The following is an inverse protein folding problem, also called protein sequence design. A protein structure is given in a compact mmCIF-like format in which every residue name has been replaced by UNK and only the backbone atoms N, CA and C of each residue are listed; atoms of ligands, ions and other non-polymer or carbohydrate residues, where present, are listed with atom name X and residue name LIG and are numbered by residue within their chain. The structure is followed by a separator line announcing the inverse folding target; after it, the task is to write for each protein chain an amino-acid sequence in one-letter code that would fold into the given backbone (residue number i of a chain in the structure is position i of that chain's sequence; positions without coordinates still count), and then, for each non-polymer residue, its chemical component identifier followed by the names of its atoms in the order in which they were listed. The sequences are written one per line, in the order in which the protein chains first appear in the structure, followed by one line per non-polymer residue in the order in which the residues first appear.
data_IF_255452515829
#
_entry.id   IF_255452515829
#
_cell.length_a   1.000
_cell.length_b   1.000
_cell.length_c   1.000
_cell.angle_alpha   90.00
_cell.angle_beta   90.00
_cell.angle_gamma   90.00
#
_symmetry.space_group_name_H-M   'P 1'
#
loop_
_entity.id
_entity.type
_entity.pdbx_description
1 polymer ?
#
# COMPACT_ATOMS: atom_id res chain seq x y z
N UNK A 1 35.12 33.03 -2.00
CA UNK A 1 34.69 32.19 -2.35
C UNK A 1 34.16 31.21 -0.95
N UNK A 2 33.14 31.00 -0.53
CA UNK A 2 32.48 30.40 -0.13
C UNK A 2 31.26 29.51 -0.46
N UNK A 3 32.13 28.14 -0.86
CA UNK A 3 31.08 27.25 -1.69
C UNK A 3 30.77 26.80 -0.31
N UNK A 4 29.29 27.21 -0.32
CA UNK A 4 27.88 26.42 0.12
C UNK A 4 27.34 25.36 -0.01
N UNK A 5 28.13 24.18 0.68
CA UNK A 5 27.68 22.55 0.70
C UNK A 5 26.58 22.91 1.16
N UNK A 6 25.33 22.66 0.07
CA UNK A 6 23.78 22.34 0.71
C UNK A 6 23.56 20.81 1.02
N UNK A 7 24.12 20.58 2.48
CA UNK A 7 23.91 18.80 3.18
C UNK A 7 22.19 18.70 2.46
N UNK A 8 22.26 17.79 1.48
CA UNK A 8 20.11 17.53 1.43
C UNK A 8 20.65 16.56 2.62
N UNK A 9 20.26 16.69 3.39
CA UNK A 9 19.62 15.83 4.73
C UNK A 9 18.36 14.87 3.99
N UNK A 10 18.84 13.97 3.31
CA UNK A 10 17.94 12.90 3.20
C UNK A 10 17.42 12.23 3.96
N UNK A 11 16.60 12.56 5.03
CA UNK A 11 15.40 11.93 5.92
C UNK A 11 16.03 9.92 5.42
N UNK A 12 16.92 9.77 6.12
CA UNK A 12 17.23 8.30 6.18
C UNK A 12 15.91 7.55 6.05
N UNK A 13 15.40 6.97 5.22
CA UNK A 13 13.71 6.26 5.60
C UNK A 13 14.45 5.33 6.18
N UNK A 14 13.02 4.97 7.22
CA UNK A 14 13.92 3.72 8.32
C UNK A 14 13.96 2.03 7.69
N UNK A 15 15.23 1.76 7.41
CA UNK A 15 15.38 0.50 6.83
C UNK A 15 14.42 -0.63 7.86
N UNK A 16 14.04 -1.34 7.20
CA UNK A 16 13.69 -2.72 7.65
C UNK A 16 14.84 -3.46 9.15
N UNK A 17 14.41 -3.58 10.29
CA UNK A 17 15.22 -4.21 11.31
C UNK A 17 16.31 -5.35 10.78
N UNK A 18 15.58 -6.40 10.08
CA UNK A 18 16.05 -7.49 9.44
C UNK A 18 17.12 -7.16 8.15
N UNK A 19 17.80 -8.14 7.80
CA UNK A 19 18.93 -7.84 6.74
C UNK A 19 18.19 -8.50 5.50
N UNK A 20 17.68 -9.82 6.07
CA UNK A 20 16.93 -11.01 4.88
C UNK A 20 15.82 -10.15 4.92
N UNK A 21 14.70 -9.24 5.51
CA UNK A 21 14.08 -8.57 4.63
C UNK A 21 14.49 -7.07 3.61
N UNK A 22 15.30 -6.84 4.10
CA UNK A 22 15.76 -5.68 3.32
C UNK A 22 16.17 -6.45 1.60
N UNK A 23 16.59 -7.87 1.76
CA UNK A 23 16.81 -8.00 0.48
C UNK A 23 15.60 -8.98 -0.27
N UNK A 24 14.40 -8.91 -0.02
CA UNK A 24 13.50 -9.25 -0.16
C UNK A 24 13.60 -11.19 0.57
N UNK A 25 13.98 -11.19 1.82
CA UNK A 25 13.58 -12.83 1.91
C UNK A 25 13.26 -12.58 3.65
N UNK A 26 12.03 -13.24 3.92
CA UNK A 26 11.31 -12.78 5.24
C UNK A 26 12.59 -13.75 6.39
N UNK A 27 13.21 -12.90 7.37
CA UNK A 27 13.67 -13.85 8.06
C UNK A 27 13.48 -13.60 9.62
N UNK A 28 13.65 -14.04 10.66
CA UNK A 28 13.83 -13.25 12.11
C UNK A 28 14.92 -12.95 12.69
N UNK A 29 15.01 -11.97 13.10
CA UNK A 29 16.50 -10.91 13.98
C UNK A 29 17.03 -12.16 14.55
N UNK A 30 18.32 -11.96 14.94
CA UNK A 30 19.03 -12.87 15.90
C UNK A 30 18.35 -13.00 16.90
N UNK A 31 17.72 -12.01 17.75
CA UNK A 31 16.92 -11.95 18.49
C UNK A 31 15.91 -12.73 18.66
N UNK A 32 14.96 -13.60 17.71
CA UNK A 32 13.77 -14.33 17.44
C UNK A 32 12.81 -13.56 16.93
N UNK A 33 12.56 -12.19 17.13
CA UNK A 33 11.75 -11.43 17.05
C UNK A 33 11.78 -10.80 15.31
N UNK A 34 10.46 -10.83 14.98
CA UNK A 34 10.02 -10.30 13.74
C UNK A 34 8.39 -9.65 14.00
N UNK A 35 9.14 -8.12 13.16
CA UNK A 35 7.94 -7.40 13.60
C UNK A 35 6.76 -7.28 12.37
N UNK A 36 5.35 -7.66 12.44
CA UNK A 36 4.25 -7.43 11.51
C UNK A 36 3.38 -5.85 11.79
N UNK A 37 3.15 -5.13 11.02
CA UNK A 37 2.36 -4.09 10.85
C UNK A 37 1.48 -4.69 9.96
N UNK A 38 0.22 -5.14 10.50
CA UNK A 38 -1.34 -4.94 10.11
C UNK A 38 -1.88 -4.07 9.93
N UNK A 39 -2.31 -3.68 8.32
CA UNK A 39 -3.04 -2.67 8.21
C UNK A 39 -4.29 -3.23 7.55
N UNK A 40 -5.75 -2.91 8.39
CA UNK A 40 -6.96 -3.27 8.10
C UNK A 40 -7.95 -1.78 7.08
N UNK A 41 -8.72 -1.94 6.57
CA UNK A 41 -9.91 -1.50 6.08
C UNK A 41 -9.36 0.04 6.11
N UNK A 42 -7.98 0.70 5.26
CA UNK A 42 -8.48 1.48 4.39
C UNK A 42 -8.87 2.53 3.78
N UNK A 43 -9.88 1.52 3.07
CA UNK A 43 -11.42 2.44 2.13
C UNK A 43 -11.31 3.55 1.71
N UNK A 44 -10.20 3.23 1.09
CA UNK A 44 -10.06 4.92 0.41
C UNK A 44 -10.46 5.11 -1.05
N UNK A 45 -10.55 6.18 -1.76
CA UNK A 45 -11.21 6.07 -2.90
C UNK A 45 -10.26 5.64 -3.74
N UNK A 46 -10.11 6.10 -5.21
CA UNK A 46 -9.65 5.40 -6.13
C UNK A 46 -8.39 7.02 -6.48
N UNK A 47 -8.69 8.13 -5.52
CA UNK A 47 -8.15 9.50 -5.17
C UNK A 47 -8.00 9.18 -3.99
N UNK A 48 -6.30 8.61 -3.58
CA UNK A 48 -5.81 8.27 -2.54
C UNK A 48 -6.24 9.24 -1.34
N UNK A 49 -6.10 9.05 0.08
CA UNK A 49 -5.96 10.67 0.09
C UNK A 49 -4.39 10.76 0.92
N UNK A 50 -3.97 12.01 0.85
CA UNK A 50 -2.91 12.46 1.55
C UNK A 50 -2.37 11.80 2.70
N UNK A 51 -3.23 12.00 3.80
CA UNK A 51 -3.28 11.69 5.28
C UNK A 51 -3.12 10.05 5.13
N UNK A 52 -3.93 9.34 4.33
CA UNK A 52 -3.82 7.75 4.08
C UNK A 52 -2.32 7.42 4.12
N UNK A 53 -1.48 7.95 3.14
CA UNK A 53 -0.04 8.13 2.61
C UNK A 53 1.02 8.46 3.95
N UNK A 54 0.32 9.43 4.33
CA UNK A 54 1.35 10.39 5.52
C UNK A 54 1.28 9.20 7.10
N UNK A 55 0.17 8.36 7.24
CA UNK A 55 -0.64 7.84 8.16
C UNK A 55 0.40 6.39 7.98
N UNK A 56 0.41 5.89 6.71
CA UNK A 56 1.31 4.50 6.64
C UNK A 56 2.90 4.82 6.95
N UNK A 57 3.08 5.56 6.19
CA UNK A 57 4.76 6.28 6.25
C UNK A 57 5.16 6.50 7.76
N UNK A 58 4.49 6.89 8.67
CA UNK A 58 4.76 7.04 9.73
C UNK A 58 4.46 6.15 10.55
N UNK A 59 4.04 5.40 10.40
CA UNK A 59 3.40 4.17 11.10
C UNK A 59 4.84 3.07 10.54
N UNK A 60 4.87 3.08 9.61
CA UNK A 60 5.93 2.38 8.83
C UNK A 60 7.41 2.51 9.58
N UNK A 61 7.62 4.12 10.36
CA UNK A 61 8.94 4.97 10.70
C UNK A 61 9.08 4.45 11.99
N UNK A 62 7.69 4.51 12.75
CA UNK A 62 7.43 4.39 14.47
C UNK A 62 7.78 2.90 15.03
N UNK A 63 7.31 1.56 13.59
CA UNK A 63 7.38 0.25 14.25
C UNK A 63 8.59 0.12 13.66
N UNK A 64 9.19 0.37 12.39
CA UNK A 64 10.13 -0.20 11.60
C UNK A 64 9.66 -1.76 11.07
N UNK A 65 8.58 -2.01 10.55
CA UNK A 65 8.35 -3.44 10.02
C UNK A 65 8.99 -4.72 9.15
N UNK A 66 9.43 -5.33 9.76
CA UNK A 66 10.06 -6.67 8.44
C UNK A 66 9.08 -6.89 7.76
N UNK A 67 7.45 -7.19 8.08
CA UNK A 67 6.71 -6.86 7.16
C UNK A 67 5.26 -5.78 7.36
N UNK A 68 4.86 -5.62 6.32
CA UNK A 68 3.15 -5.07 6.34
C UNK A 68 2.38 -6.17 5.34
N UNK A 69 1.37 -6.39 6.76
CA UNK A 69 0.35 -7.12 6.30
C UNK A 69 -1.40 -6.20 5.51
N UNK A 70 -1.72 -6.06 4.56
CA UNK A 70 -3.09 -5.49 4.62
C UNK A 70 -4.05 -6.42 4.31
N UNK A 71 -4.96 -6.29 5.17
CA UNK A 71 -5.95 -7.41 5.29
C UNK A 71 -7.24 -7.36 4.86
N UNK A 72 -7.17 -6.03 3.85
CA UNK A 72 -8.75 -6.38 2.52
C UNK A 72 -9.33 -5.12 3.30
N UNK A 73 -10.12 -4.66 2.45
CA UNK A 73 -10.63 -3.67 2.16
C UNK A 73 -9.68 -2.43 2.08
N UNK A 74 -8.79 -2.24 1.21
CA UNK A 74 -8.06 -1.23 1.00
C UNK A 74 -8.48 -0.24 -0.31
N UNK A 75 -9.64 -0.49 -1.23
CA UNK A 75 -10.50 0.02 -1.38
C UNK A 75 -11.94 0.42 -1.42
N UNK A 76 -12.47 1.27 -1.26
CA UNK A 76 -13.93 2.05 -1.21
C UNK A 76 -14.56 1.31 -2.19
N UNK A 77 -14.44 -0.20 -2.69
CA UNK A 77 -15.36 -0.75 -3.53
C UNK A 77 -16.72 -0.26 -3.81
N UNK A 78 -17.54 0.25 -2.76
CA UNK A 78 -18.89 0.64 -2.86
C UNK A 78 -18.89 2.07 -3.60
N UNK A 79 -17.57 2.77 -3.80
CA UNK A 79 -17.90 4.41 -4.70
C UNK A 79 -18.44 3.83 -6.04
N UNK A 80 -18.96 5.26 -6.62
CA UNK A 80 -19.74 5.38 -7.88
C UNK A 80 -18.78 4.70 -9.09
N UNK A 81 -17.66 5.44 -9.23
CA UNK A 81 -16.90 4.15 -10.28
C UNK A 81 -17.10 3.11 -10.50
N UNK A 82 -17.18 2.29 -9.44
CA UNK A 82 -17.34 0.46 -9.42
C UNK A 82 -18.66 0.13 -10.39
N UNK A 83 -19.95 1.30 -10.00
CA UNK A 83 -20.84 0.56 -10.20
C UNK A 83 -21.33 0.55 -11.65
N UNK A 84 -20.41 0.57 -12.38
CA UNK A 84 -20.65 -0.30 -13.91
C UNK A 84 -20.33 -1.55 -13.85
N UNK A 85 -18.82 -1.69 -12.99
CA UNK A 85 -18.12 -2.91 -13.29
C UNK A 85 -18.61 -4.28 -12.50
N UNK A 86 -19.23 -3.93 -11.39
CA UNK A 86 -19.56 -4.93 -10.01
C UNK A 86 -21.04 -4.29 -9.75
N UNK A 87 -21.57 -5.43 -9.30
CA UNK A 87 -23.16 -5.37 -8.79
C UNK A 87 -22.65 -5.54 -7.73
N UNK A 88 -23.09 -4.92 -6.13
CA UNK A 88 -22.80 -5.32 -5.41
C UNK A 88 -24.42 -5.86 -4.50
N UNK A 89 -25.48 -5.77 -4.86
CA UNK A 89 -26.43 -6.88 -4.51
C UNK A 89 -26.55 -8.30 -4.72
N UNK A 90 -25.47 -8.60 -5.81
CA UNK A 90 -25.30 -9.30 -6.26
C UNK A 90 -24.28 -10.05 -6.22
N UNK A 91 -22.92 -9.71 -5.74
CA UNK A 91 -21.89 -10.15 -5.97
C UNK A 91 -20.81 -10.35 -6.88
N UNK A 92 -21.75 -9.65 -7.96
CA UNK A 92 -21.61 -10.48 -9.41
C UNK A 92 -20.75 -9.45 -10.24
N UNK A 93 -20.32 -9.44 -11.35
CA UNK A 93 -19.59 -8.73 -12.14
C UNK A 93 -20.57 -8.56 -13.22
N UNK A 94 -20.74 -6.89 -13.49
CA UNK A 94 -21.78 -6.79 -14.51
C UNK A 94 -21.88 -7.30 -15.69
N UNK A 95 -22.83 -8.03 -16.17
CA UNK A 95 -22.66 -8.52 -17.33
C UNK A 95 -22.78 -7.57 -18.75
N UNK A 96 -22.91 -6.41 -19.10
CA UNK A 96 -22.38 -5.47 -20.05
C UNK A 96 -21.65 -4.44 -20.33
N UNK A 97 -20.48 -4.77 -19.46
CA UNK A 97 -19.69 -3.82 -18.99
C UNK A 97 -18.54 -4.25 -20.85
N UNK A 98 -18.33 -2.71 -21.47
CA UNK A 98 -17.35 -2.77 -21.98
C UNK A 98 -15.60 -3.37 -22.05
N UNK A 99 -14.93 -3.79 -22.93
CA UNK A 99 -13.39 -4.45 -22.49
C UNK A 99 -12.71 -2.84 -21.96
N UNK A 100 -13.26 -1.38 -22.52
CA UNK A 100 -12.71 -0.60 -22.95
C UNK A 100 -12.83 0.27 -21.13
N UNK A 101 -13.87 -0.02 -20.88
CA UNK A 101 -14.43 0.07 -19.49
C UNK A 101 -13.16 -0.73 -18.46
N UNK A 102 -13.66 -1.56 -18.44
CA UNK A 102 -13.07 -2.56 -17.51
C UNK A 102 -11.39 -2.33 -17.90
N UNK A 103 -10.57 -2.45 -18.87
CA UNK A 103 -9.64 -1.70 -18.70
C UNK A 103 -9.17 -0.30 -18.04
N UNK A 104 -9.85 0.74 -18.30
CA UNK A 104 -9.87 1.99 -17.69
C UNK A 104 -9.61 1.54 -16.07
N UNK A 105 -10.62 0.96 -15.66
CA UNK A 105 -10.62 0.85 -14.42
C UNK A 105 -9.65 0.06 -13.47
N UNK A 106 -9.13 -0.63 -14.12
CA UNK A 106 -7.88 -1.87 -13.64
C UNK A 106 -7.05 -0.68 -14.06
N UNK A 107 -6.86 0.08 -14.71
CA UNK A 107 -5.27 0.49 -14.98
C UNK A 107 -5.57 1.68 -13.50
N UNK A 108 -6.82 1.79 -13.04
CA UNK A 108 -7.27 3.30 -12.02
C UNK A 108 -6.60 2.63 -10.78
N UNK A 109 -7.40 1.46 -10.62
CA UNK A 109 -6.99 0.41 -9.54
C UNK A 109 -5.49 0.13 -9.84
N UNK A 110 -4.55 -0.28 -10.54
CA UNK A 110 -3.15 -0.24 -10.23
C UNK A 110 -2.75 1.45 -10.30
N UNK A 111 -3.03 2.53 -10.30
CA UNK A 111 -2.75 3.49 -9.59
C UNK A 111 -2.33 3.33 -8.44
N UNK A 112 -4.18 3.08 -7.79
CA UNK A 112 -4.23 3.40 -6.46
C UNK A 112 -3.28 2.69 -5.77
N UNK A 113 -3.14 1.26 -6.65
CA UNK A 113 -2.19 0.48 -5.50
C UNK A 113 -0.80 0.60 -5.41
N UNK A 114 -0.20 1.39 -6.67
CA UNK A 114 0.85 1.99 -6.25
C UNK A 114 1.37 3.10 -5.42
N UNK A 115 0.52 3.75 -5.36
CA UNK A 115 0.24 5.09 -4.73
C UNK A 115 0.24 4.57 -3.00
N UNK A 116 -0.57 3.71 -3.01
CA UNK A 116 -0.63 2.88 -1.51
C UNK A 116 0.64 2.19 -1.08
N UNK A 117 1.25 1.50 -1.80
CA UNK A 117 2.34 0.97 -1.53
C UNK A 117 3.42 1.98 -1.46
N UNK A 118 4.01 2.74 -2.02
CA UNK A 118 5.17 3.68 -2.53
C UNK A 118 5.50 3.78 -1.10
N UNK A 119 5.26 3.96 0.13
CA UNK A 119 5.81 4.20 1.12
C UNK A 119 6.73 3.52 1.83
N UNK A 120 5.95 2.03 1.48
CA UNK A 120 6.74 0.87 1.42
C UNK A 120 7.66 0.10 1.21
N UNK A 121 7.45 0.25 -0.56
CA UNK A 121 8.41 0.36 -1.25
C UNK A 121 9.76 1.62 -1.62
N UNK A 122 9.41 2.96 -0.98
CA UNK A 122 10.85 3.95 -0.29
C UNK A 122 11.41 3.41 0.91
N UNK A 123 10.77 2.42 1.32
CA UNK A 123 11.51 1.82 2.70
C UNK A 123 12.01 0.42 2.64
N UNK A 124 12.00 0.04 1.50
CA UNK A 124 12.63 -1.14 1.28
C UNK A 124 11.74 -2.43 2.03
N UNK A 125 10.47 -1.96 2.36
CA UNK A 125 9.91 -2.94 3.44
C UNK A 125 8.73 -4.02 2.52
N UNK A 126 9.02 -5.19 2.94
CA UNK A 126 8.22 -6.25 2.04
C UNK A 126 6.43 -5.62 2.52
N UNK A 127 5.48 -6.62 1.69
CA UNK A 127 4.58 -6.32 1.44
C UNK A 127 3.56 -7.51 0.87
N UNK A 128 2.97 -7.65 1.92
CA UNK A 128 1.34 -8.29 1.56
C UNK A 128 0.14 -7.96 1.44
N UNK A 129 -0.93 -8.43 0.82
CA UNK A 129 -2.39 -7.87 0.48
C UNK A 129 -2.79 -9.46 0.35
N UNK A 130 -4.49 -9.30 1.25
CA UNK A 130 -5.59 -9.99 0.96
C UNK A 130 -6.39 -9.36 0.56
N UNK A 131 -7.21 -10.07 -0.02
CA UNK A 131 -9.18 -9.05 -0.28
C UNK A 131 -9.63 -9.34 0.81
N UNK A 132 -10.68 -8.17 1.11
CA UNK A 132 -12.07 -8.25 1.54
C UNK A 132 -13.13 -7.60 0.98
N UNK A 133 -13.89 -7.49 1.56
CA UNK A 133 -15.28 -7.61 0.96
C UNK A 133 -16.06 -6.51 0.07
N UNK A 134 -14.83 -5.34 0.22
CA UNK A 134 -14.47 -3.99 -0.96
C UNK A 134 -14.07 -3.85 -1.81
N UNK A 135 -12.71 -4.94 -2.22
CA UNK A 135 -11.46 -5.03 -3.00
C UNK A 135 -12.41 -5.43 -4.37
#
# INVERSE_FOLDING_TARGET
MTDSAQSEAHASAALPLSVSARLGRLQFHLSGKFRVLQCADVQDGLRISQDTIRLIASACDAVRPDLVVFSGNQIAGYEKVFAKTFQRRRWQESSNISASDKKQLVDKVHEFVAKLMKPLEDRSIPWVVTYGNHD
#
